data_IF_409220481747
#
_entry.id   IF_409220481747
#
_cell.length_a   1.000
_cell.length_b   1.000
_cell.length_c   1.000
_cell.angle_alpha   90.00
_cell.angle_beta   90.00
_cell.angle_gamma   90.00
#
_symmetry.space_group_name_H-M   'P 1'
#
loop_
_entity.id
_entity.type
_entity.pdbx_description
1 polymer ?
#
# COMPACT_ATOMS: atom_id res chain seq x y z
N UNK A 1 -0.97 57.63 3.55
CA UNK A 1 -2.42 56.39 3.95
C UNK A 1 -2.33 55.28 2.72
N UNK A 2 -1.93 55.52 1.36
CA UNK A 2 -1.85 54.14 0.84
C UNK A 2 -0.51 53.00 0.77
N UNK A 3 0.68 53.50 1.33
CA UNK A 3 1.83 53.22 1.56
C UNK A 3 1.92 52.25 2.71
N UNK A 4 1.11 52.97 3.48
CA UNK A 4 1.13 51.83 5.06
C UNK A 4 0.13 50.72 4.54
N UNK A 5 -0.77 50.64 3.87
CA UNK A 5 -2.14 49.84 3.44
C UNK A 5 -1.40 48.92 2.87
N UNK A 6 -0.52 48.89 2.20
CA UNK A 6 0.38 47.84 1.11
C UNK A 6 1.75 47.39 1.98
N UNK A 7 2.08 48.29 2.73
CA UNK A 7 3.29 47.40 3.76
C UNK A 7 2.73 46.46 4.73
N UNK A 8 1.57 46.85 5.12
CA UNK A 8 0.39 46.18 6.26
C UNK A 8 0.24 44.78 5.57
N UNK A 9 -0.55 44.76 4.21
CA UNK A 9 -0.52 43.82 3.44
C UNK A 9 0.51 42.64 3.18
N UNK A 10 1.57 43.28 2.56
CA UNK A 10 2.58 42.80 2.35
C UNK A 10 3.11 41.88 3.46
N UNK A 11 3.36 42.39 4.54
CA UNK A 11 3.50 41.82 5.85
C UNK A 11 2.57 40.15 6.47
N UNK A 12 1.60 40.58 5.88
CA UNK A 12 0.29 39.41 6.57
C UNK A 12 1.05 38.74 5.42
N UNK A 13 1.09 38.85 3.89
CA UNK A 13 1.15 37.76 2.85
C UNK A 13 2.53 37.48 3.40
N UNK A 14 3.99 37.86 4.27
CA UNK A 14 4.67 37.16 4.50
C UNK A 14 4.44 36.58 5.43
N UNK A 15 3.88 36.91 6.47
CA UNK A 15 3.49 35.71 7.93
C UNK A 15 2.41 34.38 7.18
N UNK A 16 1.71 34.71 6.83
CA UNK A 16 1.23 33.74 6.13
C UNK A 16 1.61 32.53 4.95
N UNK A 17 2.92 33.23 4.38
CA UNK A 17 3.91 32.67 3.55
C UNK A 17 4.79 31.76 4.46
N UNK A 18 5.37 32.32 5.41
CA UNK A 18 6.35 31.75 6.57
C UNK A 18 5.50 30.54 7.20
N UNK A 19 4.45 30.53 7.51
CA UNK A 19 3.88 29.49 8.65
C UNK A 19 3.41 28.68 7.21
N UNK A 20 2.60 28.57 5.99
CA UNK A 20 1.78 27.87 5.10
C UNK A 20 3.22 27.20 4.26
N UNK A 21 4.33 27.28 3.78
CA UNK A 21 5.73 27.09 3.35
C UNK A 21 6.19 25.92 3.98
N UNK A 22 6.30 26.18 5.91
CA UNK A 22 6.77 24.61 5.86
C UNK A 22 6.02 23.53 6.47
N UNK A 23 4.41 24.16 7.10
CA UNK A 23 3.30 22.87 6.76
C UNK A 23 3.21 22.32 5.62
N UNK A 24 3.20 22.59 4.61
CA UNK A 24 2.71 21.74 3.66
C UNK A 24 4.29 21.38 2.98
N UNK A 25 5.38 21.59 3.50
CA UNK A 25 6.94 20.93 2.96
C UNK A 25 6.55 19.66 3.87
N UNK A 26 6.22 20.00 5.49
CA UNK A 26 6.50 18.61 6.23
C UNK A 26 5.08 17.93 6.06
N UNK A 27 4.25 18.21 5.62
CA UNK A 27 3.22 17.42 4.38
C UNK A 27 3.59 16.15 3.40
N UNK A 28 3.81 16.92 2.71
CA UNK A 28 4.84 16.18 1.78
C UNK A 28 5.99 15.23 2.31
N UNK A 29 6.66 15.87 3.30
CA UNK A 29 8.15 14.85 3.81
C UNK A 29 7.63 13.77 4.77
N UNK A 30 5.96 13.81 5.35
CA UNK A 30 5.70 12.62 6.44
C UNK A 30 4.86 11.37 4.96
N UNK A 31 4.19 12.15 4.05
CA UNK A 31 4.21 11.26 2.61
C UNK A 31 5.02 10.27 2.08
N UNK A 32 6.44 10.48 2.30
CA UNK A 32 7.43 10.12 1.64
C UNK A 32 8.18 9.06 2.61
N UNK A 33 7.54 8.48 3.13
CA UNK A 33 8.21 7.27 4.39
C UNK A 33 8.63 6.07 3.37
N UNK A 34 9.43 5.36 3.51
CA UNK A 34 10.01 4.30 2.70
C UNK A 34 10.00 3.14 4.17
N UNK A 35 8.95 2.05 3.42
CA UNK A 35 8.94 0.68 4.68
C UNK A 35 9.75 -0.17 4.36
N UNK A 36 10.71 -0.84 5.26
CA UNK A 36 11.49 -1.56 4.85
C UNK A 36 10.34 -2.96 5.03
N UNK A 37 10.73 -3.76 4.13
CA UNK A 37 9.58 -4.77 4.26
C UNK A 37 10.54 -6.50 4.06
N UNK A 38 10.40 -7.23 4.94
CA UNK A 38 11.41 -8.37 5.41
C UNK A 38 10.50 -9.39 4.45
N UNK A 39 11.38 -10.24 4.11
CA UNK A 39 10.93 -11.80 3.63
C UNK A 39 11.32 -12.70 4.15
N UNK A 40 10.62 -13.14 4.73
CA UNK A 40 11.25 -15.22 5.38
C UNK A 40 10.35 -15.83 5.18
N UNK A 41 10.77 -17.11 5.22
CA UNK A 41 10.04 -18.43 5.00
C UNK A 41 8.43 -18.27 6.23
N UNK A 42 7.80 -19.01 6.01
CA UNK A 42 6.33 -18.54 6.58
C UNK A 42 6.82 -19.60 7.92
N UNK A 43 7.49 -20.35 8.53
CA UNK A 43 8.30 -20.89 9.51
C UNK A 43 8.93 -20.24 10.08
N UNK A 44 9.83 -19.45 9.65
CA UNK A 44 10.65 -18.08 10.56
C UNK A 44 10.00 -16.73 10.74
N UNK A 45 9.07 -16.21 10.25
CA UNK A 45 8.19 -15.15 10.36
C UNK A 45 7.51 -14.71 9.19
N UNK A 46 7.72 -15.21 7.91
CA UNK A 46 6.78 -14.46 6.73
C UNK A 46 7.30 -12.97 7.00
N UNK A 47 6.21 -12.22 6.53
CA UNK A 47 6.25 -11.08 6.31
C UNK A 47 7.11 -10.22 7.32
N UNK A 48 7.57 -8.82 7.61
CA UNK A 48 7.47 -8.25 8.67
C UNK A 48 7.98 -6.90 8.40
N UNK A 49 7.42 -5.89 8.11
CA UNK A 49 6.03 -5.90 9.00
C UNK A 49 4.86 -6.59 8.13
N UNK A 50 3.72 -7.47 8.76
CA UNK A 50 2.68 -7.85 8.20
C UNK A 50 1.61 -7.27 7.78
N UNK A 51 1.33 -6.26 8.37
CA UNK A 51 0.55 -5.33 8.18
C UNK A 51 1.08 -3.93 7.97
N UNK A 52 0.62 -2.70 6.40
CA UNK A 52 1.03 -1.51 6.39
C UNK A 52 -0.40 -0.88 6.34
N UNK A 53 -0.27 0.73 6.20
CA UNK A 53 -1.53 1.47 6.21
C UNK A 53 -1.19 2.14 5.20
N UNK A 54 -1.95 2.65 4.39
CA UNK A 54 -1.43 3.87 3.09
C UNK A 54 -2.87 4.39 2.95
N UNK A 55 -3.04 5.83 2.79
CA UNK A 55 -3.96 6.48 2.27
C UNK A 55 -4.39 6.54 0.96
N UNK A 56 -5.67 6.43 0.29
CA UNK A 56 -5.93 6.69 -0.90
C UNK A 56 -5.32 7.38 -1.82
N UNK A 57 -4.69 7.51 -2.97
CA UNK A 57 -4.09 8.14 -3.75
C UNK A 57 -3.16 8.95 -3.17
N UNK A 58 -2.50 8.36 -2.35
CA UNK A 58 -1.09 8.51 -1.83
C UNK A 58 0.01 7.46 -2.11
N UNK A 59 1.07 7.18 -2.68
CA UNK A 59 2.02 6.87 -3.10
C UNK A 59 3.01 6.07 -2.03
N UNK A 60 2.89 4.95 -2.09
CA UNK A 60 3.51 3.58 -0.58
C UNK A 60 4.53 3.22 -1.16
N UNK A 61 5.61 3.75 -0.56
CA UNK A 61 6.98 3.03 -1.07
C UNK A 61 7.27 2.48 -0.14
N UNK A 62 8.16 1.13 -0.74
CA UNK A 62 8.40 0.05 -0.21
C UNK A 62 9.81 -0.84 -0.34
N UNK A 63 10.75 -0.89 0.04
CA UNK A 63 12.01 -1.53 -0.14
C UNK A 63 11.80 -3.14 0.35
N UNK A 64 12.02 -3.90 -0.65
CA UNK A 64 11.48 -5.08 -0.42
C UNK A 64 13.14 -5.68 0.06
N UNK A 65 13.36 -7.03 0.82
CA UNK A 65 14.17 -7.47 1.12
C UNK A 65 14.00 -8.67 1.50
N UNK A 66 14.87 -9.51 1.35
CA UNK A 66 14.58 -10.96 1.55
C UNK A 66 16.08 -11.49 2.83
N UNK A 67 15.50 -12.40 4.03
CA UNK A 67 16.28 -12.78 4.75
C UNK A 67 16.86 -13.85 4.95
N UNK A 68 16.06 -14.84 4.34
CA UNK A 68 16.64 -16.29 3.80
C UNK A 68 17.01 -16.55 2.47
N UNK A 69 15.99 -16.61 1.97
CA UNK A 69 15.99 -17.24 0.36
C UNK A 69 15.20 -16.60 -0.81
N UNK A 70 15.14 -16.42 -2.04
CA UNK A 70 14.53 -15.69 -2.77
C UNK A 70 12.96 -16.20 -2.97
N UNK A 71 12.23 -14.71 -2.27
CA UNK A 71 10.88 -14.93 -2.68
C UNK A 71 10.39 -13.55 -3.85
N UNK A 72 8.95 -13.92 -3.73
CA UNK A 72 8.62 -12.67 -4.31
C UNK A 72 7.26 -12.09 -4.01
N UNK A 73 6.85 -10.51 -4.34
CA UNK A 73 5.63 -10.03 -3.65
C UNK A 73 4.97 -9.79 -4.94
N UNK A 74 3.68 -10.08 -4.80
CA UNK A 74 2.58 -9.90 -5.13
C UNK A 74 1.44 -9.50 -4.95
N UNK A 75 0.73 -8.40 -5.39
CA UNK A 75 -0.11 -8.18 -4.81
C UNK A 75 -2.09 -8.55 -5.13
N UNK A 76 -2.68 -9.29 -4.53
CA UNK A 76 -3.94 -9.27 -4.77
C UNK A 76 -5.31 -8.68 -5.30
N UNK A 77 -5.77 -8.82 -6.67
CA UNK A 77 -6.55 -7.74 -6.95
C UNK A 77 -6.04 -6.63 -8.00
N UNK A 78 -4.62 -6.60 -8.44
CA UNK A 78 -3.77 -5.64 -9.00
C UNK A 78 -3.16 -6.46 -10.30
N UNK A 79 -3.10 -5.55 -11.73
CA UNK A 79 -2.60 -6.04 -12.39
C UNK A 79 -0.97 -6.06 -12.48
N UNK A 80 -0.37 -5.43 -11.64
CA UNK A 80 1.19 -5.67 -11.29
C UNK A 80 1.98 -6.98 -11.38
N UNK A 81 3.18 -7.38 -12.39
CA UNK A 81 2.87 -8.60 -12.08
C UNK A 81 4.06 -8.67 -10.87
N UNK A 82 4.34 -9.84 -10.02
CA UNK A 82 4.82 -10.29 -9.09
C UNK A 82 6.39 -9.60 -9.33
N UNK A 83 7.45 -9.31 -8.07
CA UNK A 83 8.41 -8.77 -8.38
C UNK A 83 8.97 -10.21 -7.37
N UNK A 84 10.37 -10.15 -7.72
CA UNK A 84 11.29 -11.03 -7.37
C UNK A 84 11.90 -10.36 -6.03
N UNK A 85 12.46 -11.21 -4.95
CA UNK A 85 13.20 -10.39 -3.97
C UNK A 85 14.54 -11.54 -3.25
N UNK A 86 15.67 -11.32 -3.78
CA UNK A 86 16.96 -11.96 -3.68
C UNK A 86 17.72 -11.31 -2.00
N UNK A 87 17.70 -12.50 -1.46
CA UNK A 87 18.26 -12.00 -0.70
C UNK A 87 19.58 -11.24 -0.44
N UNK A 88 19.65 -10.36 0.33
CA UNK A 88 21.02 -9.39 0.42
C UNK A 88 20.54 -8.00 -1.08
N UNK A 89 19.45 -8.10 -1.14
CA UNK A 89 19.49 -7.05 -2.12
C UNK A 89 18.30 -6.55 -1.49
N UNK A 90 18.00 -4.62 -2.12
CA UNK A 90 16.68 -3.98 -1.26
C UNK A 90 16.50 -3.98 -3.06
N UNK A 91 14.49 -4.34 -3.41
CA UNK A 91 14.00 -3.84 -4.65
C UNK A 91 13.06 -3.65 -3.92
N UNK A 92 12.96 -1.55 -4.70
CA UNK A 92 12.00 -0.91 -4.57
C UNK A 92 11.23 -1.01 -5.16
N UNK A 93 9.78 -1.00 -4.65
CA UNK A 93 8.19 -0.55 -5.31
C UNK A 93 8.13 0.50 -4.67
N UNK A 94 6.72 1.26 -5.50
CA UNK A 94 6.01 1.95 -5.29
C UNK A 94 4.53 1.75 -6.10
N UNK A 95 3.82 2.19 -4.63
CA UNK A 95 2.45 1.46 -5.09
C UNK A 95 1.61 2.76 -4.86
N UNK A 96 0.64 3.07 -5.60
CA UNK A 96 -0.81 3.71 -5.53
C UNK A 96 -2.08 2.96 -5.35
N UNK A 97 -3.21 3.22 -4.41
CA UNK A 97 -3.98 2.54 -4.39
C UNK A 97 -5.44 3.64 -4.31
N UNK A 98 -6.05 3.65 -5.46
CA UNK A 98 -7.23 4.78 -5.51
C UNK A 98 -8.71 4.34 -4.70
N UNK A 99 -8.49 3.30 -4.37
CA UNK A 99 -9.44 3.09 -3.51
C UNK A 99 -9.52 2.38 -2.63
N UNK A 100 -9.90 2.72 -1.06
CA UNK A 100 -9.98 2.30 0.26
C UNK A 100 -10.52 0.94 0.22
N UNK A 101 -9.35 -0.14 1.39
CA UNK A 101 -10.36 -1.86 1.54
C UNK A 101 -8.82 -1.79 1.76
N UNK A 102 -9.14 -3.24 1.79
CA UNK A 102 -7.71 -4.17 2.70
C UNK A 102 -7.14 -4.97 1.25
N UNK A 103 -6.35 -4.90 1.06
CA UNK A 103 -5.34 -6.00 -0.16
C UNK A 103 -4.28 -6.78 0.72
N UNK A 104 -4.60 -7.70 0.02
CA UNK A 104 -3.65 -8.89 0.38
C UNK A 104 -2.17 -8.81 -0.49
N UNK A 105 -1.39 -8.52 -0.17
CA UNK A 105 0.62 -9.12 -0.58
C UNK A 105 0.77 -10.51 -0.12
N UNK A 106 1.53 -11.17 -0.82
CA UNK A 106 1.94 -12.62 -0.46
C UNK A 106 2.81 -13.44 -1.59
N UNK A 107 3.21 -14.44 -0.95
CA UNK A 107 4.83 -14.63 -1.70
C UNK A 107 4.03 -15.85 -3.11
N UNK A 108 4.39 -15.93 -4.60
CA UNK A 108 3.55 -16.23 -5.70
C UNK A 108 4.81 -17.75 -6.00
N UNK A 109 6.56 -17.14 -5.32
CA UNK A 109 6.91 -18.43 -5.15
C UNK A 109 7.66 -19.75 -4.20
N UNK A 110 7.95 -20.62 -4.75
CA UNK A 110 8.11 -21.78 -3.36
C UNK A 110 9.03 -21.51 -3.13
N UNK A 111 8.81 -21.08 -1.65
CA UNK A 111 10.26 -20.93 -0.92
C UNK A 111 10.37 -21.61 0.28
N UNK A 112 9.10 -22.47 0.94
CA UNK A 112 9.13 -23.27 1.78
C UNK A 112 7.94 -24.20 1.62
N UNK A 113 7.48 -25.42 2.49
CA UNK A 113 6.26 -26.47 2.37
C UNK A 113 5.38 -25.51 3.06
N UNK A 114 5.34 -24.27 3.59
CA UNK A 114 4.05 -23.39 4.21
C UNK A 114 4.41 -21.99 3.39
N UNK A 115 4.53 -21.93 1.79
CA UNK A 115 4.60 -20.72 1.36
C UNK A 115 3.19 -20.02 1.11
N UNK A 116 2.50 -20.56 1.27
CA UNK A 116 0.97 -20.42 1.09
C UNK A 116 0.58 -19.58 2.26
N UNK A 117 1.15 -19.76 3.61
CA UNK A 117 1.28 -18.62 4.66
C UNK A 117 1.70 -17.31 4.35
N UNK A 118 2.44 -17.35 3.48
CA UNK A 118 3.29 -15.86 3.36
C UNK A 118 1.92 -14.77 2.68
N UNK A 119 1.52 -14.09 3.72
CA UNK A 119 0.72 -12.87 3.67
C UNK A 119 1.02 -12.04 4.63
N UNK A 120 0.36 -10.93 3.69
CA UNK A 120 0.36 -9.73 4.51
C UNK A 120 -0.96 -8.89 3.94
N UNK A 121 -1.23 -7.84 4.73
CA UNK A 121 -2.44 -6.98 4.22
C UNK A 121 -2.00 -5.51 4.46
N UNK A 122 -2.08 -4.78 3.11
CA UNK A 122 -2.88 -3.51 3.07
C UNK A 122 -3.39 -2.86 3.42
N UNK A 123 -4.03 -1.94 4.56
CA UNK A 123 -4.96 -1.40 5.02
C UNK A 123 -4.92 -0.24 4.00
N UNK A 124 -6.02 0.37 3.09
CA UNK A 124 -5.81 1.49 2.50
C UNK A 124 -7.35 2.65 2.71
N UNK A 125 -6.91 3.87 3.69
CA UNK A 125 -7.81 3.91 4.65
C UNK A 125 -8.15 5.60 3.22
N UNK A 126 -9.53 6.09 3.64
CA UNK A 126 -9.59 7.13 2.90
C UNK A 126 -11.44 7.23 2.92
N UNK A 127 -11.88 8.19 2.33
CA UNK A 127 -13.23 8.43 1.97
C UNK A 127 -13.40 7.32 1.35
N UNK A 128 -14.29 6.50 0.83
CA UNK A 128 -15.11 5.80 -0.18
C UNK A 128 -15.28 6.56 -1.44
N UNK A 129 -14.45 6.73 -2.31
CA UNK A 129 -14.73 7.31 -3.45
C UNK A 129 -15.85 6.34 -3.96
N UNK A 130 -17.08 6.35 -4.01
CA UNK A 130 -17.93 5.40 -4.97
C UNK A 130 -18.18 4.21 -5.15
N UNK A 131 -19.47 3.78 -4.79
CA UNK A 131 -19.62 2.59 -4.21
C UNK A 131 -18.88 1.37 -5.32
N UNK A 132 -17.85 0.92 -5.27
CA UNK A 132 -17.51 -0.44 -6.50
C UNK A 132 -18.56 -1.30 -6.31
N UNK A 133 -19.15 -1.47 -7.49
CA UNK A 133 -20.20 -2.52 -7.87
C UNK A 133 -19.80 -3.75 -7.59
N UNK A 134 -19.03 -4.31 -6.26
CA UNK A 134 -18.41 -5.64 -6.25
C UNK A 134 -19.33 -6.59 -7.27
N UNK A 135 -18.26 -6.97 -8.14
CA UNK A 135 -19.04 -7.78 -9.25
C UNK A 135 -19.26 -9.33 -8.44
N UNK A 136 -20.09 -9.97 -8.43
CA UNK A 136 -20.29 -11.33 -7.99
C UNK A 136 -19.27 -12.41 -8.09
N UNK A 137 -18.60 -13.11 -7.25
CA UNK A 137 -17.81 -14.15 -8.27
C UNK A 137 -18.17 -14.52 -9.37
N UNK A 138 -17.25 -15.09 -10.02
CA UNK A 138 -17.86 -16.06 -11.60
C UNK A 138 -19.09 -16.48 -11.16
N UNK A 139 -18.83 -17.64 -10.50
CA UNK A 139 -19.95 -18.77 -9.92
C UNK A 139 -21.02 -18.76 -9.90
N UNK A 140 -21.39 -17.03 -9.05
CA UNK A 140 -23.18 -16.54 -8.40
C UNK A 140 -23.15 -15.78 -9.99
N UNK A 141 -22.39 -15.24 -11.06
CA UNK A 141 -22.79 -15.02 -12.03
C UNK A 141 -22.95 -16.16 -13.32
N UNK A 142 -22.48 -17.02 -12.63
CA UNK A 142 -22.97 -18.33 -13.74
C UNK A 142 -24.04 -18.93 -13.19
N UNK A 143 -24.45 -18.79 -11.90
CA UNK A 143 -25.89 -19.54 -11.58
C UNK A 143 -24.94 -20.97 -11.04
N UNK A 144 -24.15 -20.96 -10.90
CA UNK A 144 -23.64 -22.19 -10.42
C UNK A 144 -23.89 -22.43 -8.49
N UNK A 145 -24.18 -22.76 -8.15
CA UNK A 145 -24.63 -23.48 -6.60
C UNK A 145 -23.33 -24.45 -6.38
N UNK A 146 -22.30 -23.95 -5.59
CA UNK A 146 -21.08 -24.83 -5.06
C UNK A 146 -21.58 -25.23 -4.01
N UNK A 147 -22.72 -25.19 -3.08
CA UNK A 147 -23.02 -25.47 -1.87
C UNK A 147 -24.39 -27.18 -1.96
N UNK A 148 -23.97 -27.86 -2.86
CA UNK A 148 -25.39 -28.47 -3.19
C UNK A 148 -23.64 -30.32 -3.32
N UNK A 149 -22.80 -29.72 -3.39
CA UNK A 149 -22.19 -31.16 -4.06
C UNK A 149 -21.52 -31.61 -2.53
N UNK A 150 -21.86 -31.06 -1.08
CA UNK A 150 -21.31 -30.96 -0.14
C UNK A 150 -21.69 -32.35 0.68
N UNK A 151 -23.12 -32.36 0.59
CA UNK A 151 -24.44 -33.25 1.45
C UNK A 151 -24.84 -34.45 0.38
N UNK A 152 -24.19 -35.68 -0.33
CA UNK A 152 -24.27 -36.66 -0.61
C UNK A 152 -23.30 -37.62 0.28
#
# INVERSE_FOLDING_TARGET
MRKEWFARILLLLLLVAAVAIPVVGWRQRTSSQSILLHARMAETGGWTPENLTVEAGQPLHIGLTSDDVTHSFAIGQSDQPPVDIHPGEITEVTLVFNEPGKYTFYCTRWCSVNHWRMRGTIEVTGPATATKTVQPPLYVALGLDIDSEHHA
#
